data_IF_591229406690
#
_entry.id   IF_591229406690
#
_cell.length_a   1.000
_cell.length_b   1.000
_cell.length_c   1.000
_cell.angle_alpha   90.00
_cell.angle_beta   90.00
_cell.angle_gamma   90.00
#
_symmetry.space_group_name_H-M   'P 1'
#
loop_
_entity.id
_entity.type
_entity.pdbx_description
1 polymer ?
#
# COMPACT_ATOMS: atom_id res chain seq x y z
N UNK A 1 -12.14 0.63 7.55
CA UNK A 1 -11.44 1.11 6.18
C UNK A 1 -9.98 0.05 6.85
N UNK A 2 -9.48 -0.90 5.72
CA UNK A 2 -8.24 -1.64 6.03
C UNK A 2 -7.21 -0.98 6.38
N UNK A 3 -6.43 -1.59 7.66
CA UNK A 3 -5.17 -1.06 8.30
C UNK A 3 -4.00 -1.05 7.26
N UNK A 4 -2.84 -0.29 6.89
CA UNK A 4 -1.58 0.10 6.02
C UNK A 4 -1.29 -1.35 5.88
N UNK A 5 -0.81 -2.31 6.72
CA UNK A 5 -0.01 -3.71 6.58
C UNK A 5 -0.96 -4.50 5.83
N UNK A 6 -2.43 -4.17 5.80
CA UNK A 6 -3.11 -4.94 5.28
C UNK A 6 -3.80 -4.54 3.50
N UNK A 7 -3.57 -2.91 3.43
CA UNK A 7 -3.33 -2.97 2.20
C UNK A 7 -2.39 -3.35 1.28
N UNK A 8 -1.01 -3.20 1.90
CA UNK A 8 0.17 -3.78 1.33
C UNK A 8 0.03 -5.03 0.83
N UNK A 9 -0.53 -5.80 1.80
CA UNK A 9 -0.42 -7.58 1.58
C UNK A 9 -1.36 -7.49 0.70
N UNK A 10 -2.59 -6.27 0.46
CA UNK A 10 -3.57 -6.42 -1.21
C UNK A 10 -2.88 -6.14 -2.28
N UNK A 11 -1.95 -5.72 -2.23
CA UNK A 11 -1.09 -5.13 -3.39
C UNK A 11 -0.41 -5.83 -3.67
N UNK A 12 0.76 -6.56 -3.05
CA UNK A 12 1.63 -8.04 -3.89
C UNK A 12 0.64 -8.76 -5.29
N UNK A 13 -0.58 -8.92 -4.28
CA UNK A 13 -1.55 -9.80 -5.65
C UNK A 13 -1.93 -8.97 -6.81
N UNK A 14 -1.97 -7.69 -6.45
CA UNK A 14 -2.72 -6.65 -7.89
C UNK A 14 -3.18 -5.29 -7.11
N UNK A 15 -3.19 -4.47 -7.39
CA UNK A 15 -4.08 -3.02 -7.61
C UNK A 15 -5.02 -2.87 -8.28
N UNK A 16 -5.87 -3.60 -8.60
CA UNK A 16 -6.69 -3.09 -9.72
C UNK A 16 -8.24 -3.96 -9.54
N UNK A 17 -7.99 -4.37 -8.28
CA UNK A 17 -9.57 -5.36 -7.52
C UNK A 17 -10.38 -4.55 -6.56
N UNK A 18 -11.35 -4.62 -6.66
CA UNK A 18 -12.61 -4.06 -6.10
C UNK A 18 -12.83 -4.46 -4.57
N UNK A 19 -12.57 -3.45 -3.52
CA UNK A 19 -12.37 -3.83 -2.18
C UNK A 19 -13.78 -3.34 -1.15
N UNK A 20 -14.85 -3.61 -0.83
CA UNK A 20 -15.74 -4.01 -0.36
C UNK A 20 -15.91 -4.17 1.06
N UNK A 21 -16.24 -2.51 1.84
CA UNK A 21 -16.22 -1.76 2.92
C UNK A 21 -17.23 -1.90 3.52
N UNK A 22 -18.14 -3.08 3.87
CA UNK A 22 -19.53 -2.71 4.65
C UNK A 22 -19.46 -2.47 5.89
N UNK A 23 -20.53 -1.43 6.40
CA UNK A 23 -21.31 -1.47 7.57
C UNK A 23 -22.51 -2.05 8.37
N UNK A 24 -22.71 -2.28 9.78
CA UNK A 24 -23.68 -2.91 10.11
C UNK A 24 -24.91 -2.81 9.33
N UNK A 25 -25.40 -1.75 8.73
CA UNK A 25 -26.74 -1.04 8.28
C UNK A 25 -26.55 -2.03 6.53
N UNK A 26 -25.76 -2.63 6.63
CA UNK A 26 -25.64 -3.67 5.19
C UNK A 26 -25.61 -2.24 3.66
N UNK A 27 -24.83 -1.22 4.23
CA UNK A 27 -24.56 -0.05 3.75
C UNK A 27 -23.36 -0.31 3.06
N UNK A 28 -22.68 -0.36 2.37
CA UNK A 28 -20.88 -0.33 1.38
C UNK A 28 -20.28 0.48 0.70
N UNK A 29 -19.14 0.51 1.06
CA UNK A 29 -18.39 1.73 0.02
C UNK A 29 -17.62 0.98 -1.09
N UNK A 30 -17.28 0.80 -2.45
CA UNK A 30 -16.74 0.14 -2.81
C UNK A 30 -15.18 0.94 -3.59
N UNK A 31 -14.00 0.61 -3.46
CA UNK A 31 -13.12 1.71 -3.53
C UNK A 31 -12.22 -0.02 -4.62
N UNK A 32 -11.18 0.20 -5.30
CA UNK A 32 -10.20 -0.51 -6.09
C UNK A 32 -8.79 -0.52 -5.25
N UNK A 33 -7.81 -1.20 -4.74
CA UNK A 33 -6.59 -0.96 -4.23
C UNK A 33 -5.87 0.16 -4.66
N UNK A 34 -5.44 0.24 -5.57
CA UNK A 34 -4.97 1.23 -6.44
C UNK A 34 -5.14 2.97 -5.49
N UNK A 35 -6.62 3.28 -4.86
CA UNK A 35 -7.10 4.21 -4.49
C UNK A 35 -6.59 4.08 -2.92
N UNK A 36 -6.58 2.78 -1.89
CA UNK A 36 -6.58 2.99 -0.42
C UNK A 36 -5.07 3.02 -0.76
N UNK A 37 -4.20 2.85 -1.57
CA UNK A 37 -2.74 2.45 -1.40
C UNK A 37 -1.96 3.35 -2.44
N UNK A 38 -2.34 4.52 -2.76
CA UNK A 38 -1.66 5.14 -3.87
C UNK A 38 -0.17 5.21 -3.65
N UNK A 39 0.80 5.12 -5.07
CA UNK A 39 2.17 4.93 -5.27
C UNK A 39 2.53 3.58 -3.99
N UNK A 40 1.61 2.60 -3.83
CA UNK A 40 2.11 1.61 -3.50
C UNK A 40 3.23 1.16 -3.65
N UNK A 41 4.73 0.44 -2.68
CA UNK A 41 5.20 -0.26 -3.13
C UNK A 41 4.98 -1.28 -4.14
N UNK A 42 5.47 -2.09 -4.83
CA UNK A 42 5.08 -3.02 -5.64
C UNK A 42 5.92 -4.21 -5.91
N UNK A 43 5.99 -4.82 -6.34
CA UNK A 43 6.82 -5.96 -6.81
C UNK A 43 7.95 -5.53 -7.62
N UNK A 44 7.60 -4.96 -8.70
CA UNK A 44 8.49 -4.30 -9.37
C UNK A 44 9.59 -3.43 -8.93
N UNK A 45 8.94 -3.05 -7.97
CA UNK A 45 9.90 -1.79 -7.12
C UNK A 45 11.24 -2.39 -6.37
N UNK A 46 11.33 -3.75 -6.20
CA UNK A 46 12.28 -4.55 -5.75
C UNK A 46 13.61 -4.50 -7.30
N UNK A 47 12.99 -4.07 -8.04
CA UNK A 47 14.15 -3.60 -9.33
C UNK A 47 14.79 -3.03 -9.49
N UNK A 48 14.74 -1.65 -8.40
CA UNK A 48 15.31 -0.54 -7.99
C UNK A 48 16.56 -0.45 -7.66
N UNK A 49 17.21 0.43 -7.91
CA UNK A 49 18.41 0.27 -7.02
C UNK A 49 18.31 0.91 -6.20
N UNK A 50 18.70 0.20 -4.91
CA UNK A 50 18.74 0.77 -3.60
C UNK A 50 19.71 1.53 -3.88
N UNK A 51 19.05 3.02 -3.07
CA UNK A 51 19.68 3.91 -2.16
C UNK A 51 20.66 3.87 -1.51
N UNK A 52 21.94 4.57 -1.56
CA UNK A 52 23.26 4.73 -0.69
C UNK A 52 22.44 4.89 0.59
N UNK A 53 22.98 3.97 1.66
CA UNK A 53 22.54 4.21 3.26
C UNK A 53 23.37 6.03 3.66
N UNK A 54 22.44 6.59 3.93
CA UNK A 54 22.62 8.23 4.32
C UNK A 54 23.46 7.93 5.28
N UNK A 55 24.82 8.12 5.43
CA UNK A 55 25.73 7.82 6.33
C UNK A 55 25.57 9.80 7.51
N UNK A 56 24.68 9.09 8.69
CA UNK A 56 24.79 10.27 9.09
C UNK A 56 26.28 10.63 10.20
N UNK A 57 27.05 10.95 9.45
CA UNK A 57 28.12 11.68 9.93
C UNK A 57 27.87 13.28 10.71
N UNK A 58 27.82 13.40 11.77
CA UNK A 58 27.83 14.59 12.38
C UNK A 58 26.25 14.97 13.00
N UNK A 59 26.38 14.26 14.48
CA UNK A 59 26.18 15.30 15.66
C UNK A 59 27.04 15.37 16.81
N UNK A 60 27.76 16.09 17.08
CA UNK A 60 28.84 16.30 18.13
C UNK A 60 27.99 16.83 19.38
#
# INVERSE_FOLDING_TARGET
VPCGVCRQSLVEFGVDWDMYMTKPDMTYKVMKVKELLPLAFVPSDLQRERLPARNTAGHS
#
